data_IF_956533417593
#
_entry.id   IF_956533417593
#
_cell.length_a   1.000
_cell.length_b   1.000
_cell.length_c   1.000
_cell.angle_alpha   90.00
_cell.angle_beta   90.00
_cell.angle_gamma   90.00
#
_symmetry.space_group_name_H-M   'P 1'
#
loop_
_entity.id
_entity.type
_entity.pdbx_description
1 polymer ?
#
# COMPACT_ATOMS: atom_id res chain seq x y z
N UNK A 1 -11.65 20.45 -4.83
CA UNK A 1 -10.61 19.49 -3.81
C UNK A 1 -9.06 19.94 -4.38
N UNK A 2 -8.02 20.48 -3.84
CA UNK A 2 -6.45 21.32 -4.49
C UNK A 2 -6.22 19.98 -4.39
N UNK A 3 -4.67 19.80 -5.44
CA UNK A 3 -3.80 18.78 -5.09
C UNK A 3 -3.14 18.37 -6.62
N UNK A 4 -1.48 18.68 -6.47
CA UNK A 4 -0.90 18.25 -7.45
C UNK A 4 -1.60 16.91 -7.91
N UNK A 5 -1.21 15.68 -6.95
CA UNK A 5 -1.75 14.21 -7.13
C UNK A 5 -3.21 14.07 -7.78
N UNK A 6 -4.21 15.10 -7.52
CA UNK A 6 -5.23 14.79 -7.91
C UNK A 6 -5.20 15.21 -9.46
N UNK A 7 -4.71 16.20 -9.44
CA UNK A 7 -4.61 16.56 -11.29
C UNK A 7 -3.88 15.93 -11.79
N UNK A 8 -2.70 15.07 -11.35
CA UNK A 8 -1.87 14.53 -12.18
C UNK A 8 -3.25 13.14 -12.92
N UNK A 9 -3.72 12.50 -11.68
CA UNK A 9 -4.53 11.06 -11.83
C UNK A 9 -5.82 11.46 -12.78
N UNK A 10 -6.19 13.10 -12.87
CA UNK A 10 -7.07 12.98 -13.82
C UNK A 10 -6.66 12.72 -15.75
N UNK A 11 -5.19 13.31 -15.17
CA UNK A 11 -5.04 13.35 -16.98
C UNK A 11 -4.00 11.74 -17.14
N UNK A 12 -3.26 11.55 -15.73
CA UNK A 12 -2.64 10.23 -16.44
C UNK A 12 -2.28 9.57 -15.29
N UNK A 13 -4.33 8.92 -15.35
CA UNK A 13 -4.64 7.60 -14.42
C UNK A 13 -3.77 6.11 -14.42
N UNK A 14 -2.74 5.95 -15.13
CA UNK A 14 -2.02 4.76 -14.94
C UNK A 14 -0.79 4.98 -13.81
N UNK A 15 -1.09 4.00 -12.61
CA UNK A 15 -0.33 4.28 -11.65
C UNK A 15 0.72 3.16 -11.31
N UNK A 16 1.70 2.60 -10.59
CA UNK A 16 2.18 2.19 -9.91
C UNK A 16 2.45 2.28 -8.35
N UNK A 17 1.52 1.31 -7.82
CA UNK A 17 1.28 1.27 -6.15
C UNK A 17 2.54 0.65 -5.87
N UNK A 18 3.41 1.04 -5.15
CA UNK A 18 4.67 0.29 -4.30
C UNK A 18 4.19 0.65 -2.91
N UNK A 19 4.54 -0.89 -2.12
CA UNK A 19 4.49 -1.00 -0.19
C UNK A 19 5.93 -1.67 -0.24
N UNK A 20 6.83 -1.27 1.13
CA UNK A 20 7.78 -1.48 1.40
C UNK A 20 7.97 -2.22 2.83
N UNK A 21 8.56 -2.79 3.55
CA UNK A 21 8.66 -3.40 4.60
C UNK A 21 9.95 -3.88 4.72
N UNK A 22 9.98 -4.07 6.49
CA UNK A 22 11.18 -4.63 6.76
C UNK A 22 12.79 -3.97 6.58
N UNK A 23 12.05 -2.72 6.21
CA UNK A 23 13.54 -1.84 5.76
C UNK A 23 14.83 -2.11 6.74
N UNK A 24 15.63 -3.08 7.03
CA UNK A 24 16.69 -3.43 7.89
C UNK A 24 18.47 -3.80 7.07
N UNK A 25 19.02 -2.50 7.70
CA UNK A 25 20.36 -2.09 6.99
C UNK A 25 21.26 -3.35 7.66
N UNK A 26 22.22 -3.97 6.94
CA UNK A 26 22.81 -5.10 7.18
C UNK A 26 23.94 -5.63 6.31
N UNK A 27 24.82 -6.34 7.09
CA UNK A 27 26.01 -6.82 6.13
C UNK A 27 25.77 -8.35 6.01
N UNK A 28 26.00 -8.14 4.76
CA UNK A 28 25.41 -10.22 4.06
C UNK A 28 26.57 -11.23 5.06
N UNK A 29 25.55 -12.02 5.93
CA UNK A 29 26.45 -12.66 6.74
C UNK A 29 27.55 -13.75 6.54
N UNK A 30 27.76 -14.09 5.40
CA UNK A 30 28.28 -14.86 4.54
C UNK A 30 29.44 -14.15 3.78
N UNK A 31 28.93 -13.03 3.03
CA UNK A 31 29.71 -12.31 1.91
C UNK A 31 30.60 -11.14 2.37
N UNK A 32 29.84 -10.19 3.39
CA UNK A 32 30.40 -9.46 4.41
C UNK A 32 29.92 -8.08 2.95
N UNK A 33 28.77 -8.40 2.13
CA UNK A 33 28.11 -7.22 1.78
C UNK A 33 27.42 -6.50 2.32
N UNK A 34 27.67 -4.86 1.93
CA UNK A 34 26.75 -3.79 2.84
C UNK A 34 25.53 -4.19 1.38
N UNK A 35 24.28 -4.33 2.42
CA UNK A 35 23.06 -4.83 2.00
C UNK A 35 21.56 -4.04 3.22
N UNK A 36 20.74 -4.84 2.62
CA UNK A 36 19.20 -4.12 3.40
C UNK A 36 18.45 -5.29 3.32
N UNK A 37 18.15 -6.04 4.18
CA UNK A 37 16.54 -6.75 4.28
C UNK A 37 15.33 -6.10 3.96
N UNK A 38 14.51 -6.62 3.40
CA UNK A 38 13.20 -5.58 2.83
C UNK A 38 12.39 -6.92 2.14
N UNK A 39 11.04 -6.18 2.61
CA UNK A 39 10.26 -7.00 1.60
C UNK A 39 9.29 -6.15 1.20
N UNK A 40 9.25 -6.09 -0.48
CA UNK A 40 8.51 -5.05 -1.48
C UNK A 40 7.76 -5.64 -1.86
N UNK A 41 5.98 -4.98 -2.40
CA UNK A 41 5.06 -5.74 -3.42
C UNK A 41 4.83 -4.54 -4.34
N UNK A 42 4.91 -4.38 -5.83
CA UNK A 42 4.53 -3.31 -6.32
C UNK A 42 3.59 -3.67 -7.16
N UNK A 43 2.55 -3.24 -7.78
CA UNK A 43 1.06 -3.34 -8.19
C UNK A 43 0.72 -2.18 -9.28
N UNK A 44 0.68 -2.12 -10.80
CA UNK A 44 0.26 -1.46 -11.67
C UNK A 44 -1.52 -1.51 -11.62
N UNK A 45 -2.27 -0.46 -11.76
CA UNK A 45 -3.41 -0.11 -12.58
C UNK A 45 -4.05 1.07 -12.86
N UNK A 46 -5.14 1.72 -12.97
CA UNK A 46 -5.77 2.34 -13.05
C UNK A 46 -6.49 3.35 -11.84
N UNK A 47 -6.08 4.67 -11.75
CA UNK A 47 -6.33 5.33 -10.95
C UNK A 47 -7.62 5.90 -11.09
N UNK A 48 -8.81 6.19 -10.06
CA UNK A 48 -9.59 7.04 -10.56
C UNK A 48 -10.24 7.53 -9.05
N UNK A 49 -10.11 8.78 -9.49
CA UNK A 49 -11.34 9.56 -8.18
C UNK A 49 -13.10 9.12 -8.26
N UNK A 50 -13.61 8.57 -7.25
CA UNK A 50 -14.39 8.24 -6.71
C UNK A 50 -15.31 9.76 -6.17
N UNK A 51 -16.37 9.86 -7.16
CA UNK A 51 -17.56 10.56 -6.93
C UNK A 51 -18.53 10.20 -6.30
N UNK A 52 -19.14 9.13 -6.17
CA UNK A 52 -20.75 8.29 -5.92
C UNK A 52 -20.20 8.24 -4.13
N UNK A 53 -20.50 9.17 -3.48
CA UNK A 53 -20.48 9.50 -1.86
C UNK A 53 -20.80 7.88 -1.05
N UNK A 54 -21.57 6.92 -1.99
CA UNK A 54 -21.67 5.96 -1.32
C UNK A 54 -20.48 5.02 -1.44
N UNK A 55 -19.97 4.71 -2.44
CA UNK A 55 -18.47 4.32 -2.75
C UNK A 55 -17.65 5.21 -1.89
N UNK A 56 -17.43 5.97 -1.70
CA UNK A 56 -17.01 6.59 -0.83
C UNK A 56 -16.52 6.22 0.70
N UNK A 57 -17.76 6.78 1.39
CA UNK A 57 -18.07 6.01 2.86
C UNK A 57 -17.75 4.36 2.58
N UNK A 58 -18.29 4.06 1.29
CA UNK A 58 -17.54 2.13 1.85
C UNK A 58 -16.41 2.19 2.02
N UNK A 59 -15.49 2.36 1.01
CA UNK A 59 -14.05 2.22 0.83
C UNK A 59 -13.44 2.65 1.80
N UNK A 60 -13.87 4.23 2.72
CA UNK A 60 -13.01 4.48 4.09
C UNK A 60 -13.72 3.30 5.03
N UNK A 61 -14.60 2.81 5.28
CA UNK A 61 -15.73 1.99 6.24
C UNK A 61 -14.30 0.68 5.87
N UNK A 62 -13.88 0.14 4.90
CA UNK A 62 -12.72 -0.86 4.34
C UNK A 62 -11.54 -0.64 5.54
N UNK A 63 -11.08 0.47 5.32
CA UNK A 63 -9.81 0.88 5.97
C UNK A 63 -9.93 1.32 7.39
N UNK A 64 -11.08 1.33 7.77
CA UNK A 64 -11.00 1.95 8.94
C UNK A 64 -11.18 0.69 9.82
N UNK A 65 -11.81 -0.22 9.00
CA UNK A 65 -11.93 -2.12 9.88
C UNK A 65 -10.96 -2.31 9.92
N UNK A 66 -10.05 -2.62 8.56
CA UNK A 66 -8.95 -2.64 8.78
C UNK A 66 -7.45 -2.70 9.59
N UNK A 67 -7.67 -1.29 10.40
CA UNK A 67 -6.43 -0.28 10.77
C UNK A 67 -6.89 -0.11 11.97
N UNK A 68 -8.04 0.04 12.53
CA UNK A 68 -8.57 0.34 14.28
C UNK A 68 -9.94 0.14 13.92
N UNK A 69 -10.58 -1.46 14.01
CA UNK A 69 -11.67 -2.13 13.96
C UNK A 69 -12.67 -2.10 15.41
N UNK A 70 -11.46 -1.75 16.21
CA UNK A 70 -12.18 -1.71 17.35
C UNK A 70 -12.91 -0.32 17.95
N UNK A 71 -12.54 0.85 16.92
CA UNK A 71 -13.01 1.94 17.08
C UNK A 71 -13.84 2.55 16.14
N UNK A 72 -14.78 1.46 15.67
CA UNK A 72 -15.79 1.93 14.42
C UNK A 72 -17.14 2.93 14.94
N UNK A 73 -17.17 2.59 16.41
CA UNK A 73 -18.57 3.80 16.96
C UNK A 73 -17.88 5.08 16.23
N UNK A 74 -16.66 5.21 16.14
CA UNK A 74 -16.70 7.03 16.16
C UNK A 74 -16.27 7.14 14.21
N UNK A 75 -16.82 6.27 13.63
CA UNK A 75 -16.87 6.24 12.13
C UNK A 75 -17.74 7.15 11.53
N UNK A 76 -19.30 7.07 12.03
CA UNK A 76 -19.94 7.91 11.06
C UNK A 76 -20.04 9.24 11.50
N UNK A 77 -19.64 10.00 12.68
CA UNK A 77 -19.76 11.22 12.75
C UNK A 77 -18.16 11.53 12.37
N UNK A 78 -17.19 11.00 11.85
CA UNK A 78 -15.59 11.04 11.47
C UNK A 78 -16.11 11.29 10.09
N UNK A 79 -17.20 10.25 9.10
CA UNK A 79 -17.69 10.47 8.14
C UNK A 79 -18.50 11.87 7.58
N UNK A 80 -19.16 12.37 8.42
CA UNK A 80 -20.56 13.32 8.40
C UNK A 80 -19.53 14.61 8.90
N UNK A 81 -18.31 14.61 9.55
CA UNK A 81 -17.50 15.84 9.69
C UNK A 81 -16.76 15.85 8.62
N UNK A 82 -16.12 15.17 7.43
CA UNK A 82 -15.06 15.18 6.65
C UNK A 82 -15.08 14.70 5.32
N UNK A 83 -16.41 14.03 4.96
CA UNK A 83 -16.13 13.66 4.05
C UNK A 83 -16.37 14.34 2.63
N UNK A 84 -17.00 15.70 2.74
CA UNK A 84 -16.81 16.30 1.86
C UNK A 84 -15.60 16.99 1.28
N UNK A 85 -14.41 17.21 2.27
CA UNK A 85 -13.31 17.31 1.88
C UNK A 85 -12.15 16.55 1.56
N UNK A 86 -12.75 15.22 2.11
CA UNK A 86 -11.77 13.79 1.87
C UNK A 86 -11.84 13.67 0.06
N UNK A 87 -10.63 13.24 -0.47
CA UNK A 87 -10.71 12.46 -1.79
C UNK A 87 -10.66 11.01 -1.92
N UNK A 88 -11.26 10.31 -2.39
CA UNK A 88 -11.02 9.19 -2.10
C UNK A 88 -10.63 8.14 -3.53
N UNK A 89 -9.50 7.59 -3.81
CA UNK A 89 -9.05 7.46 -5.28
C UNK A 89 -9.28 5.80 -4.99
N UNK A 90 -9.87 5.07 -6.17
CA UNK A 90 -9.56 3.64 -6.27
C UNK A 90 -8.52 3.31 -7.00
N UNK A 91 -8.14 2.30 -6.97
CA UNK A 91 -6.90 1.85 -8.22
C UNK A 91 -7.35 0.30 -8.26
N UNK A 92 -7.70 0.33 -9.74
CA UNK A 92 -8.40 -1.03 -10.27
C UNK A 92 -6.86 -1.64 -10.78
N UNK A 93 -6.39 -2.44 -10.09
CA UNK A 93 -5.41 -3.61 -10.64
C UNK A 93 -5.65 -3.69 -12.17
N UNK A 94 -4.65 -3.81 -13.11
CA UNK A 94 -4.18 -4.26 -14.22
C UNK A 94 -3.88 -5.82 -14.61
N UNK A 95 -3.09 -6.38 -13.55
CA UNK A 95 -2.47 -7.49 -13.29
C UNK A 95 -2.21 -7.59 -11.48
N UNK A 96 -1.80 -8.81 -11.41
CA UNK A 96 -1.42 -9.41 -9.97
C UNK A 96 -0.29 -8.31 -9.45
N UNK A 97 -0.37 -8.39 -8.13
CA UNK A 97 1.03 -7.82 -7.31
C UNK A 97 2.38 -8.83 -7.53
N UNK A 98 2.89 -7.81 -8.01
CA UNK A 98 4.41 -8.50 -7.92
C UNK A 98 5.12 -8.65 -6.49
N UNK A 99 6.08 -9.35 -6.10
CA UNK A 99 6.89 -9.22 -4.86
C UNK A 99 8.28 -9.49 -5.04
N UNK A 100 8.97 -8.94 -4.28
CA UNK A 100 10.68 -9.24 -3.92
C UNK A 100 11.23 -9.12 -2.72
N UNK A 101 11.98 -9.76 -2.28
CA UNK A 101 12.44 -9.60 -1.09
C UNK A 101 14.28 -10.20 -0.68
N UNK A 102 14.68 -9.45 0.08
CA UNK A 102 15.86 -10.01 0.63
C UNK A 102 15.67 -10.54 1.93
N UNK A 103 16.31 -11.72 2.24
CA UNK A 103 15.77 -12.00 3.81
C UNK A 103 17.25 -13.16 4.53
N UNK A 104 17.55 -13.28 5.45
CA UNK A 104 18.79 -14.44 5.65
C UNK A 104 17.49 -15.66 6.87
N UNK A 105 17.99 -16.52 6.53
CA UNK A 105 17.48 -17.25 7.55
C UNK A 105 18.28 -17.39 9.05
N UNK A 106 18.51 -18.60 9.89
CA UNK A 106 18.81 -18.65 11.17
C UNK A 106 20.48 -19.23 10.61
N UNK A 107 20.78 -19.55 9.54
CA UNK A 107 21.99 -19.89 9.08
C UNK A 107 22.87 -18.91 8.57
N UNK A 108 22.36 -17.60 7.93
CA UNK A 108 22.92 -16.37 6.95
C UNK A 108 22.72 -17.15 5.84
N UNK A 109 22.25 -17.74 5.20
CA UNK A 109 21.97 -18.21 3.72
C UNK A 109 20.52 -17.53 3.18
N UNK A 110 21.04 -16.68 2.02
CA UNK A 110 20.09 -15.65 1.73
C UNK A 110 18.88 -16.66 1.22
N UNK A 111 17.52 -16.22 1.29
CA UNK A 111 16.09 -16.90 1.37
C UNK A 111 15.78 -16.12 -0.21
N UNK A 112 16.23 -17.03 -1.25
CA UNK A 112 16.20 -16.84 -2.66
C UNK A 112 14.41 -17.17 -2.94
N UNK A 113 14.20 -16.56 -4.43
CA UNK A 113 12.43 -17.01 -4.62
C UNK A 113 12.36 -18.60 -4.34
N UNK A 114 11.11 -18.76 -3.59
CA UNK A 114 10.09 -19.91 -3.39
C UNK A 114 10.72 -20.56 -2.49
N UNK A 115 11.89 -20.66 -1.60
CA UNK A 115 12.10 -20.92 -0.60
C UNK A 115 11.16 -20.20 0.70
N UNK A 116 10.77 -21.43 1.23
CA UNK A 116 9.90 -21.22 2.32
C UNK A 116 10.64 -21.55 3.87
N UNK A 117 10.53 -20.86 5.16
CA UNK A 117 10.77 -21.27 5.97
C UNK A 117 9.53 -20.70 7.21
#
# INVERSE_FOLDING_TARGET
>A
MEGKKLEAIKTHPEVCLSAVTRCAPTVGPKDGSFTLQFKSAIAFGKAEIVTDEAEKIHGLRLICERFLPQHMDAFDQSIARSLSRTAVVRITLTEPPTGKRKQYDKEGVEMKYGRME
#
